data_IF_581108762444
#
_entry.id   IF_581108762444
#
_cell.length_a   1.000
_cell.length_b   1.000
_cell.length_c   1.000
_cell.angle_alpha   90.00
_cell.angle_beta   90.00
_cell.angle_gamma   90.00
#
_symmetry.space_group_name_H-M   'P 1'
#
loop_
_entity.id
_entity.type
_entity.pdbx_description
1 polymer ?
#
# COMPACT_ATOMS: atom_id res chain seq x y z
N UNK A 1 16.59 -8.23 12.88
CA UNK A 1 15.64 -9.25 13.49
C UNK A 1 16.01 -10.66 13.76
N UNK A 2 16.27 -11.06 15.08
CA UNK A 2 16.22 -12.11 15.51
C UNK A 2 15.17 -13.19 15.25
N UNK A 3 14.76 -13.96 14.35
CA UNK A 3 14.17 -14.67 13.81
C UNK A 3 14.55 -15.96 14.61
N UNK A 4 13.63 -16.97 15.37
CA UNK A 4 13.96 -18.17 15.82
C UNK A 4 13.89 -19.18 15.04
N UNK A 5 14.97 -20.16 14.51
CA UNK A 5 15.38 -21.54 13.74
C UNK A 5 14.48 -22.22 13.95
N UNK A 6 13.85 -22.49 15.20
CA UNK A 6 13.36 -23.74 15.83
C UNK A 6 12.03 -23.92 15.49
N UNK A 7 11.42 -24.53 15.12
CA UNK A 7 9.89 -25.22 14.50
C UNK A 7 8.53 -24.92 15.79
N UNK A 8 9.61 -25.15 16.81
CA UNK A 8 8.71 -25.10 18.15
C UNK A 8 8.78 -23.82 18.26
N UNK A 9 9.19 -22.97 18.10
CA UNK A 9 9.36 -21.55 18.72
C UNK A 9 8.94 -20.59 17.88
N UNK A 10 8.77 -20.73 16.45
CA UNK A 10 8.41 -19.93 15.58
C UNK A 10 7.20 -19.53 15.45
N UNK A 11 6.24 -20.39 15.94
CA UNK A 11 4.83 -20.03 16.17
C UNK A 11 4.65 -19.20 16.74
N UNK A 12 4.79 -19.69 18.41
CA UNK A 12 4.64 -18.59 19.51
C UNK A 12 5.05 -17.15 19.43
N UNK A 13 6.25 -17.52 18.43
CA UNK A 13 6.82 -15.54 18.27
C UNK A 13 6.32 -15.00 17.57
N UNK A 14 5.52 -15.29 16.45
CA UNK A 14 4.89 -14.75 15.58
C UNK A 14 3.85 -14.33 16.05
N UNK A 15 3.21 -14.90 16.53
CA UNK A 15 1.86 -14.58 17.61
C UNK A 15 2.13 -13.63 18.32
N UNK A 16 3.18 -13.33 18.83
CA UNK A 16 3.73 -12.00 19.68
C UNK A 16 3.66 -10.66 18.84
N UNK A 17 4.38 -11.11 17.37
CA UNK A 17 4.66 -10.02 16.41
C UNK A 17 3.08 -9.75 15.55
N UNK A 18 2.10 -10.80 15.50
CA UNK A 18 0.81 -10.36 15.00
C UNK A 18 0.05 -9.43 15.60
N UNK A 19 0.40 -9.26 17.17
CA UNK A 19 -0.51 -8.46 18.31
C UNK A 19 0.45 -7.49 18.27
N UNK A 20 1.48 -7.03 17.89
CA UNK A 20 2.41 -5.89 18.13
C UNK A 20 1.54 -4.58 17.42
N UNK A 21 1.89 -3.84 17.82
CA UNK A 21 1.22 -2.24 17.30
C UNK A 21 2.28 -1.57 16.09
N UNK A 22 3.48 -2.80 16.27
CA UNK A 22 4.62 -2.63 15.20
C UNK A 22 4.51 -2.95 14.10
N UNK A 23 3.71 -4.17 13.64
CA UNK A 23 3.26 -5.15 12.74
C UNK A 23 3.71 -4.39 11.60
N UNK A 24 2.78 -3.61 11.17
CA UNK A 24 3.44 -2.84 9.99
C UNK A 24 5.14 -2.21 9.52
N UNK A 25 5.67 -1.89 10.54
CA UNK A 25 6.91 -2.12 10.33
C UNK A 25 8.07 -3.24 10.13
N UNK A 26 7.33 -4.25 10.87
CA UNK A 26 8.11 -5.67 10.74
C UNK A 26 8.02 -6.20 9.78
N UNK A 27 6.84 -5.96 8.84
CA UNK A 27 6.23 -6.31 7.50
C UNK A 27 7.74 -6.12 6.79
N UNK A 28 7.61 -4.72 6.99
CA UNK A 28 8.57 -3.90 5.85
C UNK A 28 10.15 -4.13 6.09
N UNK A 29 10.68 -4.47 7.00
CA UNK A 29 11.80 -5.21 7.19
C UNK A 29 11.91 -6.84 7.05
N UNK A 30 10.84 -7.50 7.20
CA UNK A 30 10.55 -9.15 6.45
C UNK A 30 10.66 -8.86 4.94
N UNK A 31 10.16 -7.58 4.25
CA UNK A 31 10.42 -7.77 3.06
C UNK A 31 11.93 -7.48 2.30
N UNK A 32 12.40 -7.24 2.89
CA UNK A 32 13.99 -6.77 2.79
C UNK A 32 14.62 -8.28 2.47
N UNK A 33 13.97 -9.25 3.43
CA UNK A 33 14.48 -10.45 3.49
C UNK A 33 13.82 -11.29 3.14
N UNK A 34 12.71 -11.40 2.35
CA UNK A 34 11.62 -12.70 2.59
C UNK A 34 11.83 -13.52 1.29
N UNK A 35 13.02 -12.79 0.27
CA UNK A 35 13.58 -13.87 -1.00
C UNK A 35 14.20 -15.41 -0.04
N UNK A 36 14.94 -14.67 0.85
CA UNK A 36 15.53 -16.09 2.03
C UNK A 36 14.54 -17.58 2.20
N UNK A 37 13.36 -16.90 2.45
CA UNK A 37 12.42 -17.88 2.52
C UNK A 37 11.61 -18.51 1.86
N UNK A 38 11.60 -17.97 0.35
CA UNK A 38 10.52 -18.47 -0.48
C UNK A 38 11.23 -19.94 -1.05
N UNK A 39 10.32 -20.66 -1.10
CA UNK A 39 10.98 -22.03 -1.73
C UNK A 39 10.43 -21.75 -3.02
N UNK A 40 11.51 -22.40 -3.78
CA UNK A 40 11.28 -21.91 -5.39
C UNK A 40 9.63 -22.54 -6.09
N UNK A 41 9.16 -21.76 -6.59
CA UNK A 41 7.43 -22.06 -7.11
C UNK A 41 6.59 -22.11 -6.11
N UNK A 42 6.73 -21.78 -4.89
CA UNK A 42 5.77 -21.74 -3.83
C UNK A 42 5.61 -20.19 -3.52
N UNK A 43 4.20 -19.41 -4.16
CA UNK A 43 4.26 -17.99 -3.98
C UNK A 43 2.35 -18.32 -3.46
N UNK A 44 1.87 -18.31 -2.55
CA UNK A 44 0.79 -18.17 -1.93
C UNK A 44 0.07 -17.28 -2.47
N UNK A 45 -1.36 -17.04 -3.03
CA UNK A 45 -2.11 -16.05 -3.81
C UNK A 45 -3.17 -15.55 -2.22
N UNK A 46 -3.42 -16.26 -1.75
CA UNK A 46 -4.34 -15.62 -0.52
C UNK A 46 -3.93 -16.06 0.96
N UNK A 47 -4.43 -15.70 2.56
CA UNK A 47 -4.74 -15.84 3.68
C UNK A 47 -4.80 -17.34 3.86
N UNK A 48 -6.06 -17.75 2.81
CA UNK A 48 -6.66 -18.90 2.66
C UNK A 48 -6.15 -20.19 2.90
N UNK A 49 -4.72 -20.19 1.64
CA UNK A 49 -3.84 -20.77 0.59
C UNK A 49 -3.15 -21.45 1.63
N UNK A 50 -2.51 -20.51 2.75
CA UNK A 50 -1.33 -20.60 3.72
C UNK A 50 -2.17 -20.94 5.27
N UNK A 51 -3.23 -20.84 5.46
CA UNK A 51 -3.60 -21.41 6.34
C UNK A 51 -4.92 -23.22 6.37
N UNK A 52 -5.25 -23.15 4.89
CA UNK A 52 -5.78 -24.48 4.30
C UNK A 52 -6.72 -24.79 5.75
N UNK A 53 -7.20 -26.06 6.13
CA UNK A 53 -7.72 -26.77 6.87
C UNK A 53 -7.57 -26.35 8.67
N UNK A 54 -6.20 -25.56 8.57
CA UNK A 54 -5.90 -25.37 10.07
C UNK A 54 -6.72 -23.69 10.74
N UNK A 55 -7.19 -22.93 9.68
CA UNK A 55 -7.91 -21.55 10.21
C UNK A 55 -8.26 -21.68 11.23
N UNK A 56 -9.28 -22.34 11.87
CA UNK A 56 -10.23 -22.41 13.38
C UNK A 56 -9.05 -22.96 14.23
N UNK A 57 -8.33 -23.61 13.95
CA UNK A 57 -6.94 -23.93 15.00
C UNK A 57 -6.28 -22.74 15.08
N UNK A 58 -6.23 -22.14 14.46
CA UNK A 58 -5.10 -20.90 14.55
C UNK A 58 -6.16 -19.54 15.12
N UNK A 59 -7.21 -19.70 15.04
CA UNK A 59 -8.01 -18.50 15.71
C UNK A 59 -8.30 -19.40 16.94
N UNK A 60 -8.33 -20.36 17.21
CA UNK A 60 -8.33 -20.89 18.52
C UNK A 60 -6.89 -21.15 19.59
N UNK A 61 -6.20 -21.57 19.14
CA UNK A 61 -4.68 -21.89 19.41
C UNK A 61 -3.73 -21.72 19.02
N UNK A 62 -3.40 -20.33 18.23
CA UNK A 62 -2.54 -19.09 17.48
C UNK A 62 -1.84 -20.28 16.61
N UNK A 63 -0.32 -19.79 15.58
CA UNK A 63 0.35 -20.22 15.05
C UNK A 63 0.88 -21.22 15.13
N UNK A 64 1.45 -21.72 16.62
CA UNK A 64 1.48 -23.26 17.38
C UNK A 64 0.75 -24.29 16.46
N UNK A 65 -0.37 -24.15 15.96
CA UNK A 65 -1.06 -24.99 15.34
C UNK A 65 -0.87 -25.51 13.48
N UNK A 66 0.03 -24.58 13.25
CA UNK A 66 0.62 -24.54 11.83
C UNK A 66 2.15 -25.55 11.67
N UNK A 67 2.14 -26.27 11.18
CA UNK A 67 3.19 -27.00 10.29
C UNK A 67 4.55 -25.63 9.91
N UNK A 68 5.25 -25.96 9.95
CA UNK A 68 7.12 -25.03 9.55
C UNK A 68 6.89 -24.78 8.51
N UNK A 69 6.21 -25.35 7.65
CA UNK A 69 6.60 -24.93 5.72
C UNK A 69 5.56 -23.23 6.10
N UNK A 70 4.39 -23.65 6.76
CA UNK A 70 3.15 -22.62 6.54
C UNK A 70 3.46 -21.43 7.29
N UNK A 71 4.60 -21.93 8.50
CA UNK A 71 4.98 -20.54 9.18
C UNK A 71 5.84 -19.50 8.41
N UNK A 72 7.00 -20.86 7.29
CA UNK A 72 7.55 -20.11 6.69
C UNK A 72 7.04 -18.89 5.55
N UNK A 73 5.52 -19.68 4.74
CA UNK A 73 5.16 -19.61 4.01
C UNK A 73 5.07 -17.73 4.51
N UNK A 74 4.72 -17.30 5.59
CA UNK A 74 4.20 -16.07 6.28
C UNK A 74 5.71 -15.28 6.10
N UNK A 75 6.65 -15.97 6.20
CA UNK A 75 7.92 -15.13 6.13
C UNK A 75 7.99 -14.63 4.64
N UNK A 76 8.03 -15.74 4.18
CA UNK A 76 8.38 -15.36 2.80
C UNK A 76 6.62 -14.19 1.65
N UNK A 77 5.70 -14.22 2.65
CA UNK A 77 5.25 -13.34 2.17
C UNK A 77 4.35 -12.47 3.30
N UNK A 78 5.44 -11.39 3.20
CA UNK A 78 4.72 -10.73 5.09
C UNK A 78 3.84 -10.00 4.83
N UNK A 79 3.15 -9.39 3.47
CA UNK A 79 1.72 -9.16 3.35
C UNK A 79 0.79 -9.53 4.41
N UNK A 80 0.62 -11.01 4.23
CA UNK A 80 -0.22 -12.24 4.56
C UNK A 80 -0.48 -11.95 6.31
N UNK A 81 0.93 -11.29 6.91
CA UNK A 81 0.68 -11.12 8.73
C UNK A 81 -0.40 -10.00 8.96
N UNK A 82 -0.10 -9.16 7.69
CA UNK A 82 -1.33 -8.21 8.22
C UNK A 82 -2.81 -8.61 7.87
N UNK A 83 -3.12 -9.27 6.75
CA UNK A 83 -4.16 -10.07 6.29
C UNK A 83 -4.72 -10.84 7.81
N UNK A 84 -3.62 -11.59 8.11
CA UNK A 84 -3.96 -12.36 9.37
C UNK A 84 -4.18 -11.62 10.77
N UNK A 85 -3.98 -10.32 11.21
CA UNK A 85 -3.73 -9.67 11.95
C UNK A 85 -5.53 -8.97 11.69
N UNK A 86 -5.78 -8.68 10.61
CA UNK A 86 -7.08 -8.04 10.81
C UNK A 86 -8.13 -9.54 11.29
N UNK A 87 -7.58 -11.25 10.49
CA UNK A 87 -8.24 -11.76 10.92
C UNK A 87 -8.74 -12.00 12.33
N UNK A 88 -7.52 -12.05 13.04
CA UNK A 88 -7.22 -12.79 14.46
C UNK A 88 -7.83 -11.68 15.40
N UNK A 89 -7.94 -10.25 14.83
CA UNK A 89 -8.21 -9.04 15.73
C UNK A 89 -10.24 -9.11 15.64
N UNK A 90 -11.14 -9.46 14.46
CA UNK A 90 -12.06 -9.84 14.70
C UNK A 90 -12.44 -10.96 14.42
N UNK A 91 -11.76 -12.15 14.58
CA UNK A 91 -12.45 -13.66 15.04
C UNK A 91 -11.74 -14.24 16.06
N UNK A 92 -10.75 -13.86 16.23
CA UNK A 92 -9.93 -14.44 17.34
C UNK A 92 -9.76 -14.77 18.57
N UNK A 93 -10.15 -15.79 18.98
CA UNK A 93 -10.86 -16.74 20.18
C UNK A 93 -9.53 -16.20 21.62
N UNK A 94 -10.43 -17.05 22.43
CA UNK A 94 -9.67 -16.94 24.35
C UNK A 94 -8.16 -16.63 23.96
N UNK A 95 -7.13 -17.69 23.24
CA UNK A 95 -6.28 -17.57 23.25
C UNK A 95 -4.87 -16.26 22.28
N UNK A 96 -6.26 -15.47 21.34
CA UNK A 96 -5.65 -14.17 21.06
C UNK A 96 -5.51 -12.88 21.92
N UNK A 97 -7.31 -12.79 22.50
CA UNK A 97 -7.17 -12.02 23.78
C UNK A 97 -6.33 -12.10 24.93
N UNK A 98 -5.42 -13.04 25.41
CA UNK A 98 -4.80 -13.74 26.26
C UNK A 98 -3.33 -13.20 26.08
N UNK A 99 -2.92 -13.12 24.47
CA UNK A 99 -2.04 -12.74 24.16
C UNK A 99 -1.72 -11.12 24.27
N UNK A 100 -2.87 -10.73 23.58
CA UNK A 100 -2.96 -8.82 23.35
C UNK A 100 -2.62 -8.47 24.77
N UNK A 101 -3.36 -9.33 26.13
CA UNK A 101 -3.44 -8.63 27.70
C UNK A 101 -1.92 -8.47 27.98
N UNK A 102 -1.20 -9.55 27.43
CA UNK A 102 0.67 -9.82 27.62
C UNK A 102 0.89 -8.78 27.26
N UNK A 103 0.57 -8.37 25.89
CA UNK A 103 1.58 -7.15 25.66
C UNK A 103 1.25 -5.77 25.99
N UNK A 104 1.25 -5.50 27.54
CA UNK A 104 1.05 -4.57 27.93
C UNK A 104 1.67 -3.49 27.02
N UNK A 105 0.41 -2.27 26.52
CA UNK A 105 0.75 -1.50 25.70
C UNK A 105 1.47 -0.32 26.71
N UNK A 106 2.25 0.30 26.70
CA UNK A 106 3.55 0.88 27.57
C UNK A 106 2.54 2.26 27.99
N UNK A 107 1.39 2.21 28.60
CA UNK A 107 0.67 3.09 29.13
C UNK A 107 1.61 3.54 30.48
N UNK A 108 1.97 5.09 29.75
CA UNK A 108 2.53 5.71 30.68
C UNK A 108 1.92 5.96 32.17
N UNK A 109 1.41 5.02 33.13
CA UNK A 109 1.92 5.56 34.10
C UNK A 109 1.93 5.54 35.52
N UNK A 110 3.27 6.38 36.20
CA UNK A 110 3.65 6.04 36.85
C UNK A 110 3.30 5.71 38.17
N UNK A 111 4.55 4.99 39.00
CA UNK A 111 3.83 4.04 39.63
C UNK A 111 2.60 4.92 40.92
N UNK A 112 1.84 5.00 41.00
CA UNK A 112 0.93 5.36 42.61
C UNK A 112 1.53 4.65 43.82
N UNK A 113 1.91 5.15 44.15
CA UNK A 113 2.79 4.40 45.41
C UNK A 113 1.88 4.59 46.57
N UNK A 114 0.97 3.18 46.72
CA UNK A 114 0.32 2.96 47.95
C UNK A 114 1.40 3.56 49.20
N UNK A 115 0.83 4.86 49.79
CA UNK A 115 1.82 4.83 51.40
C UNK A 115 0.77 4.18 52.06
N UNK A 116 1.85 3.44 52.49
CA UNK A 116 1.33 2.24 53.72
C UNK A 116 1.20 3.28 55.04
N UNK A 117 0.60 3.29 55.50
CA UNK A 117 0.25 4.23 57.32
C UNK A 117 1.14 3.08 57.96
N UNK A 118 2.26 3.82 58.28
CA UNK A 118 3.45 3.37 59.75
C UNK A 118 2.67 4.33 60.77
N UNK A 119 2.04 4.29 61.50
CA UNK A 119 1.79 4.74 63.07
C UNK A 119 3.21 4.95 63.87
N UNK A 120 3.36 5.93 64.43
CA UNK A 120 4.16 6.13 65.74
C UNK A 120 4.24 7.86 66.01
N UNK A 121 4.02 7.28 67.14
CA UNK A 121 3.63 8.82 67.66
C UNK A 121 5.10 9.44 68.21
N UNK A 122 5.49 10.97 68.36
CA UNK A 122 5.99 11.52 69.08
C UNK A 122 6.00 13.57 68.52
N UNK A 123 5.46 13.93 69.47
CA UNK A 123 5.12 15.63 69.32
C UNK A 123 6.41 15.90 70.11
N UNK A 124 6.61 17.78 69.88
CA UNK A 124 7.38 18.44 68.61
C UNK A 124 8.34 19.12 68.95
N UNK A 125 9.10 19.37 67.98
CA UNK A 125 10.08 20.38 67.76
C UNK A 125 10.07 21.89 67.06
N UNK A 126 9.49 22.81 67.32
CA UNK A 126 9.56 24.16 66.62
C UNK A 126 10.84 24.50 66.41
N UNK A 127 11.26 24.39 64.92
CA UNK A 127 12.30 25.35 64.26
C UNK A 127 11.70 26.30 63.32
N UNK A 128 11.75 27.32 63.51
CA UNK A 128 11.75 28.78 62.73
C UNK A 128 12.32 28.64 61.43
N UNK A 129 11.25 29.32 60.27
CA UNK A 129 11.69 29.92 59.20
C UNK A 129 12.85 30.57 58.87
N UNK A 130 13.95 29.79 58.03
CA UNK A 130 14.41 30.74 57.18
C UNK A 130 14.25 31.23 56.25
N UNK A 131 14.35 32.63 55.77
CA UNK A 131 14.15 33.07 54.57
C UNK A 131 15.04 32.53 53.14
N UNK A 132 14.70 32.30 51.97
CA UNK A 132 15.03 31.71 51.28
C UNK A 132 15.19 33.05 50.33
N UNK A 133 16.50 33.73 50.27
CA UNK A 133 16.66 34.62 49.38
C UNK A 133 16.88 34.43 47.57
N UNK A 134 16.24 35.00 47.28
CA UNK A 134 16.16 35.66 45.68
C UNK A 134 17.30 35.51 44.97
N UNK A 135 17.08 34.77 44.05
CA UNK A 135 17.50 35.04 42.50
C UNK A 135 19.00 35.09 42.09
N UNK A 136 19.66 35.10 40.88
CA UNK A 136 18.98 34.43 39.79
C UNK A 136 20.57 33.42 38.85
N UNK A 137 19.80 32.76 37.68
CA UNK A 137 20.84 33.24 36.46
C UNK A 137 20.57 32.11 35.29
N UNK A 138 19.62 32.66 34.77
CA UNK A 138 18.88 32.82 33.44
C UNK A 138 20.78 32.58 32.14
N UNK A 139 20.60 31.59 31.85
CA UNK A 139 21.40 30.99 30.77
C UNK A 139 20.88 30.57 29.62
N UNK A 140 20.94 31.75 28.77
CA UNK A 140 20.02 31.36 27.17
C UNK A 140 21.51 30.45 26.72
N UNK A 141 20.74 29.58 26.31
CA UNK A 141 21.19 28.51 24.92
C UNK A 141 20.63 28.16 23.82
N UNK A 142 21.15 28.91 22.90
CA UNK A 142 20.31 28.67 21.79
C UNK A 142 19.94 27.29 20.70
N UNK A 143 19.01 27.22 20.62
CA UNK A 143 18.13 25.67 19.85
C UNK A 143 18.92 25.68 18.42
N UNK A 144 19.98 24.79 17.92
CA UNK A 144 20.40 24.15 17.12
C UNK A 144 19.68 23.58 16.16
N UNK A 145 19.15 24.53 14.84
CA UNK A 145 17.65 23.95 13.83
C UNK A 145 18.55 22.35 14.00
N UNK A 146 18.36 21.65 13.19
CA UNK A 146 18.51 20.01 12.65
C UNK A 146 18.62 20.45 10.84
N UNK A 147 20.08 20.83 10.71
CA UNK A 147 19.95 20.91 9.08
C UNK A 147 18.79 20.02 8.19
N UNK A 148 18.46 18.92 9.01
CA UNK A 148 17.80 17.90 8.24
C UNK A 148 17.12 17.60 7.27
N UNK A 149 16.16 18.92 6.94
CA UNK A 149 14.87 19.25 6.51
C UNK A 149 15.03 19.61 4.86
N UNK A 150 16.38 20.06 4.56
CA UNK A 150 16.87 20.35 3.43
C UNK A 150 17.20 19.41 2.05
N UNK A 151 17.49 18.06 2.82
CA UNK A 151 18.01 17.52 1.86
C UNK A 151 16.94 16.58 0.99
N UNK A 152 15.48 16.75 1.53
CA UNK A 152 14.69 15.64 0.82
C UNK A 152 13.65 17.00 -0.26
N UNK A 153 13.60 17.95 0.03
CA UNK A 153 13.02 18.98 -1.53
C UNK A 153 13.87 19.18 -2.49
N UNK A 154 15.05 18.40 -2.79
CA UNK A 154 15.92 19.01 -3.29
C UNK A 154 16.11 17.70 -4.47
N UNK A 155 15.57 16.26 -3.86
CA UNK A 155 15.42 15.13 -4.86
C UNK A 155 14.46 15.04 -5.39
N UNK A 156 13.13 15.59 -5.12
CA UNK A 156 11.92 15.53 -5.38
C UNK A 156 12.02 16.64 -6.49
N UNK A 157 12.60 17.88 -6.23
CA UNK A 157 12.73 19.01 -7.35
C UNK A 157 13.91 18.33 -8.64
N UNK A 158 14.50 17.41 -7.95
CA UNK A 158 15.79 17.23 -9.48
C UNK A 158 14.72 16.27 -10.13
N UNK A 159 13.87 15.21 -9.99
CA UNK A 159 13.30 14.15 -10.69
C UNK A 159 12.10 14.97 -11.56
N UNK A 160 11.70 16.17 -11.10
CA UNK A 160 10.91 17.32 -11.77
C UNK A 160 11.17 17.91 -13.12
N UNK A 161 12.70 18.33 -12.67
CA UNK A 161 13.20 18.70 -13.93
C UNK A 161 13.59 18.13 -14.89
N UNK A 162 14.00 16.80 -15.08
CA UNK A 162 14.27 16.16 -15.55
C UNK A 162 12.84 15.85 -16.90
N UNK A 163 12.14 15.81 -16.09
CA UNK A 163 10.89 15.28 -17.51
C UNK A 163 10.13 16.50 -17.65
N UNK A 164 10.41 17.77 -17.30
CA UNK A 164 9.77 19.42 -18.45
C UNK A 164 10.71 19.85 -19.74
N UNK A 165 12.06 18.95 -19.73
CA UNK A 165 12.49 19.94 -20.67
C UNK A 165 12.69 18.49 -21.28
N UNK A 166 12.29 18.03 -22.64
CA UNK A 166 12.11 17.30 -23.39
C UNK A 166 11.21 18.04 -24.83
N UNK A 167 10.99 19.36 -24.80
CA UNK A 167 10.39 19.75 -26.27
C UNK A 167 11.45 19.43 -27.65
N UNK A 168 10.44 18.94 -28.66
CA UNK A 168 10.68 18.86 -30.02
C UNK A 168 12.01 17.75 -30.11
N UNK A 169 10.96 16.80 -31.21
CA UNK A 169 11.65 16.20 -32.18
C UNK A 169 10.07 16.15 -33.32
N UNK A 170 10.51 17.03 -34.66
CA UNK A 170 9.83 16.91 -36.05
C UNK A 170 9.58 15.92 -36.76
N UNK A 171 8.37 16.71 -36.78
CA UNK A 171 7.69 15.44 -37.91
C UNK A 171 8.59 15.92 -38.87
N UNK A 172 8.78 15.20 -39.76
CA UNK A 172 9.54 14.86 -41.20
C UNK A 172 8.67 14.49 -42.19
N UNK A 173 7.87 15.26 -42.50
CA UNK A 173 6.71 14.97 -43.82
C UNK A 173 8.01 14.36 -44.67
N UNK A 174 7.67 12.83 -45.69
CA UNK A 174 8.07 13.01 -46.66
C UNK A 174 7.07 12.60 -48.00
N UNK A 175 7.48 13.68 -48.55
CA UNK A 175 6.12 14.18 -49.61
C UNK A 175 7.04 13.38 -51.02
N UNK A 176 6.99 11.64 -50.78
CA UNK A 176 6.42 10.61 -52.11
C UNK A 176 6.38 9.14 -51.68
N UNK A 177 5.02 8.85 -52.04
CA UNK A 177 4.76 7.65 -52.61
C UNK A 177 3.28 7.64 -53.65
N UNK A 178 3.10 8.79 -53.75
CA UNK A 178 1.73 8.24 -55.04
C UNK A 178 1.92 7.83 -56.43
N UNK A 179 1.72 6.60 -56.15
CA UNK A 179 1.71 5.26 -57.41
C UNK A 179 0.32 4.41 -57.03
N UNK A 180 -1.02 4.56 -57.59
CA UNK A 180 -1.67 3.55 -57.70
C UNK A 180 -0.75 2.65 -58.51
N UNK A 181 -1.63 1.46 -57.80
CA UNK A 181 -2.27 0.45 -58.85
C UNK A 181 -3.42 -0.57 -58.08
N UNK A 182 -4.35 -0.50 -58.89
CA UNK A 182 -5.82 -1.05 -58.28
C UNK A 182 -5.85 -2.66 -58.03
N UNK A 183 -5.92 -3.18 -57.24
CA UNK A 183 -6.36 -4.89 -56.95
C UNK A 183 -7.34 -4.79 -55.70
N UNK A 184 -8.64 -5.24 -56.01
CA UNK A 184 -9.27 -5.79 -54.93
C UNK A 184 -9.04 -7.06 -54.36
N UNK A 185 -8.49 -7.49 -53.08
CA UNK A 185 -8.57 -8.65 -52.68
C UNK A 185 -8.26 -8.40 -50.88
N UNK A 186 -9.27 -8.64 -50.51
CA UNK A 186 -8.96 -9.65 -49.08
C UNK A 186 -7.69 -9.24 -47.77
N UNK A 187 -8.50 -9.01 -46.80
CA UNK A 187 -7.68 -9.19 -45.56
C UNK A 187 -7.07 -8.88 -45.23
N UNK A 188 -6.62 -7.44 -44.70
CA UNK A 188 -6.20 -7.09 -43.48
C UNK A 188 -7.29 -6.51 -42.48
N UNK A 189 -7.19 -6.99 -41.49
CA UNK A 189 -7.59 -6.05 -40.69
C UNK A 189 -7.44 -5.23 -40.27
N UNK A 190 -7.65 -4.07 -40.55
CA UNK A 190 -7.97 -2.42 -39.52
C UNK A 190 -7.68 -2.73 -37.82
N UNK A 191 -6.89 -2.02 -37.28
CA UNK A 191 -6.74 -1.96 -35.46
C UNK A 191 -8.13 -1.47 -35.60
N UNK A 192 -8.93 -2.62 -35.43
CA UNK A 192 -10.39 -2.15 -35.04
C UNK A 192 -10.24 -2.21 -33.18
N UNK A 193 -10.52 -0.43 -33.19
CA UNK A 193 -10.80 -0.07 -31.99
C UNK A 193 -10.40 -0.73 -30.88
N UNK A 194 -9.93 -0.15 -29.27
CA UNK A 194 -9.31 -1.13 -28.17
C UNK A 194 -10.22 -0.78 -27.53
N UNK A 195 -11.81 -1.25 -28.04
CA UNK A 195 -12.92 -1.12 -26.79
C UNK A 195 -12.78 -2.16 -26.36
N UNK A 196 -12.07 -1.86 -24.81
CA UNK A 196 -12.26 -2.77 -23.62
C UNK A 196 -13.89 -3.21 -22.93
N UNK A 197 -14.08 -4.39 -22.70
CA UNK A 197 -15.61 -4.40 -22.31
C UNK A 197 -15.12 -4.62 -20.45
N UNK A 198 -14.46 -3.72 -20.49
CA UNK A 198 -13.71 -4.06 -18.60
C UNK A 198 -13.07 -3.08 -18.18
N UNK A 199 -13.01 -2.80 -16.19
CA UNK A 199 -12.68 -1.25 -16.29
C UNK A 199 -13.21 -0.06 -16.54
N UNK A 200 -12.35 0.42 -16.15
CA UNK A 200 -13.20 1.60 -16.71
C UNK A 200 -14.33 2.38 -18.15
N UNK A 201 -13.84 1.15 -18.97
CA UNK A 201 -14.58 1.07 -20.40
C UNK A 201 -15.65 0.23 -20.24
N UNK A 202 -15.92 -0.33 -18.92
CA UNK A 202 -17.49 -1.12 -18.91
C UNK A 202 -18.35 -0.28 -19.02
N UNK A 203 -19.44 -0.70 -19.47
CA UNK A 203 -21.12 0.10 -19.80
C UNK A 203 -21.32 1.01 -18.26
N UNK A 204 -21.10 -0.06 -17.55
CA UNK A 204 -21.83 -0.02 -15.82
C UNK A 204 -20.37 0.71 -15.09
N UNK A 205 -19.49 1.20 -16.03
CA UNK A 205 -18.23 1.85 -14.94
C UNK A 205 -18.83 3.31 -14.11
N UNK A 206 -19.39 3.80 -14.62
CA UNK A 206 -19.81 4.87 -14.58
C UNK A 206 -21.39 5.27 -13.86
N UNK A 207 -21.89 4.85 -13.00
CA UNK A 207 -22.78 5.31 -12.41
C UNK A 207 -23.12 6.67 -12.00
N UNK A 208 -23.66 7.69 -11.99
CA UNK A 208 -24.14 8.75 -11.69
C UNK A 208 -25.30 8.96 -10.54
N UNK A 209 -25.51 7.83 -10.70
CA UNK A 209 -26.93 7.75 -9.18
C UNK A 209 -26.28 7.53 -8.01
N UNK A 210 -25.04 6.91 -7.84
CA UNK A 210 -24.73 6.74 -6.53
C UNK A 210 -24.11 7.57 -5.81
N UNK A 211 -23.58 7.91 -4.40
CA UNK A 211 -23.42 8.85 -3.35
C UNK A 211 -22.30 8.96 -3.83
N UNK A 212 -21.43 10.19 -3.61
CA UNK A 212 -19.73 10.61 -4.32
C UNK A 212 -19.07 9.29 -3.80
N UNK A 213 -18.69 9.27 -2.34
CA UNK A 213 -18.42 8.21 -1.79
C UNK A 213 -18.00 6.44 -2.52
N UNK A 214 -19.61 6.01 -2.73
CA UNK A 214 -19.97 4.73 -3.11
C UNK A 214 -19.43 4.89 -4.63
N UNK A 215 -19.32 6.18 -5.42
CA UNK A 215 -19.10 6.26 -7.18
C UNK A 215 -17.36 6.26 -6.74
N UNK A 216 -16.91 6.75 -5.88
CA UNK A 216 -15.37 6.84 -5.67
C UNK A 216 -15.34 4.89 -5.32
N UNK A 217 -15.37 4.53 -4.56
CA UNK A 217 -15.18 2.99 -4.78
C UNK A 217 -15.76 2.23 -5.65
N UNK A 218 -16.65 2.14 -6.53
CA UNK A 218 -17.24 1.62 -7.68
C UNK A 218 -16.15 1.39 -8.94
N UNK A 219 -15.67 3.44 -8.66
CA UNK A 219 -14.35 3.49 -9.52
C UNK A 219 -13.22 2.57 -9.51
N UNK A 220 -12.87 2.55 -8.14
CA UNK A 220 -11.80 1.79 -7.53
C UNK A 220 -11.29 0.33 -8.15
N UNK A 221 -13.04 0.02 -7.68
CA UNK A 221 -13.10 -1.23 -7.59
C UNK A 221 -13.39 -2.11 -9.45
N UNK A 222 -13.61 -1.02 -10.38
CA UNK A 222 -13.58 -1.17 -11.81
C UNK A 222 -12.26 -0.84 -12.02
N UNK A 223 -10.90 -0.34 -11.11
CA UNK A 223 -9.38 -0.17 -11.65
C UNK A 223 -8.88 -1.57 -11.63
N UNK A 224 -9.74 -1.78 -10.15
CA UNK A 224 -8.99 -3.48 -9.54
C UNK A 224 -9.53 -5.07 -10.73
N UNK A 225 -10.27 -4.82 -11.44
CA UNK A 225 -10.31 -5.30 -12.70
C UNK A 225 -9.47 -5.76 -13.46
N UNK A 226 -8.23 -5.00 -13.53
CA UNK A 226 -6.75 -5.17 -14.03
C UNK A 226 -6.40 -6.72 -13.84
N UNK A 227 -6.48 -6.83 -12.33
CA UNK A 227 -6.15 -8.37 -11.69
C UNK A 227 -6.69 -9.54 -12.01
N UNK A 228 -7.66 -9.27 -12.39
CA UNK A 228 -8.84 -10.47 -12.69
C UNK A 228 -8.35 -11.15 -13.60
N UNK A 229 -7.39 -10.83 -14.64
CA UNK A 229 -6.54 -10.95 -15.92
C UNK A 229 -4.74 -11.46 -16.25
N UNK A 230 -4.59 -12.19 -15.39
CA UNK A 230 -2.64 -12.00 -15.31
C UNK A 230 -2.26 -12.32 -17.11
N UNK A 231 -1.67 -11.46 -17.96
CA UNK A 231 -0.69 -11.30 -18.49
C UNK A 231 0.33 -12.33 -18.76
N UNK A 232 0.64 -13.29 -19.53
CA UNK A 232 1.73 -14.31 -19.64
C UNK A 232 2.19 -14.15 -20.69
N UNK A 233 2.45 -13.25 -21.56
CA UNK A 233 2.88 -12.64 -22.74
C UNK A 233 3.28 -10.92 -22.75
N UNK A 234 4.80 -10.98 -23.71
CA UNK A 234 4.53 -9.34 -24.05
C UNK A 234 3.49 -8.78 -24.50
N UNK A 235 2.93 -9.32 -25.70
CA UNK A 235 2.12 -8.86 -26.35
C UNK A 235 0.35 -8.86 -25.67
N UNK A 236 0.24 -9.82 -24.97
CA UNK A 236 -0.95 -10.00 -23.77
C UNK A 236 -0.73 -8.48 -22.64
N UNK A 237 0.46 -8.35 -22.36
CA UNK A 237 0.57 -7.30 -21.39
C UNK A 237 0.52 -5.71 -22.24
N UNK A 238 1.15 -6.02 -23.10
CA UNK A 238 0.97 -4.94 -24.07
C UNK A 238 -0.40 -4.23 -24.43
N UNK A 239 -1.15 -5.11 -25.10
CA UNK A 239 -2.60 -5.01 -25.07
C UNK A 239 -3.13 -4.52 -23.87
N UNK A 240 -3.22 -5.49 -22.73
CA UNK A 240 -4.00 -5.17 -21.20
C UNK A 240 -3.65 -3.66 -20.66
N UNK A 241 -2.22 -3.44 -21.06
CA UNK A 241 -1.77 -2.09 -20.96
C UNK A 241 -2.46 -1.03 -21.59
N UNK A 242 -2.87 -1.31 -22.72
CA UNK A 242 -3.22 -0.49 -23.96
C UNK A 242 -4.72 0.13 -23.46
N UNK A 243 -5.30 -1.51 -23.15
CA UNK A 243 -6.74 -1.05 -22.63
C UNK A 243 -7.01 -0.57 -21.44
N UNK A 244 -6.41 -0.87 -20.26
CA UNK A 244 -5.94 0.30 -19.13
C UNK A 244 -5.99 1.55 -19.37
N UNK A 245 -4.75 2.13 -20.43
CA UNK A 245 -4.61 3.43 -20.69
C UNK A 245 -5.88 3.62 -21.22
N UNK A 246 -6.83 3.37 -21.94
CA UNK A 246 -7.78 3.30 -22.80
C UNK A 246 -9.06 3.84 -21.64
N UNK A 247 -9.15 3.14 -20.66
CA UNK A 247 -9.77 3.40 -19.72
C UNK A 247 -9.84 4.65 -19.02
N UNK A 248 -8.69 5.31 -18.85
CA UNK A 248 -8.06 6.21 -18.15
C UNK A 248 -8.39 7.04 -19.02
N UNK A 249 -8.54 7.53 -20.13
CA UNK A 249 -9.05 8.35 -21.50
C UNK A 249 -10.92 8.21 -21.32
N UNK A 250 -11.12 7.46 -21.40
CA UNK A 250 -12.59 7.44 -20.97
C UNK A 250 -13.39 8.05 -19.42
N UNK A 251 -11.81 7.83 -18.25
CA UNK A 251 -12.79 8.27 -17.11
C UNK A 251 -12.19 10.35 -17.11
N UNK A 252 -11.07 10.34 -17.90
CA UNK A 252 -10.85 11.55 -18.09
C UNK A 252 -11.89 12.56 -18.86
N UNK A 253 -12.84 11.93 -19.66
CA UNK A 253 -13.69 12.48 -20.92
C UNK A 253 -15.27 12.45 -19.91
N UNK A 254 -15.18 11.52 -18.84
CA UNK A 254 -16.30 11.26 -18.44
C UNK A 254 -16.68 13.00 -17.18
N UNK A 255 -18.57 12.91 -16.87
CA UNK A 255 -18.66 13.97 -16.65
C UNK A 255 -18.67 13.88 -14.95
N UNK A 256 -18.52 12.50 -14.54
CA UNK A 256 -18.55 12.83 -12.86
C UNK A 256 -19.52 13.33 -12.32
N UNK A 257 -21.25 13.24 -12.55
CA UNK A 257 -22.27 14.49 -12.00
C UNK A 257 -22.01 14.12 -10.10
N UNK A 258 -21.93 13.55 -10.12
CA UNK A 258 -21.98 13.32 -8.68
C UNK A 258 -20.63 13.82 -7.25
N UNK A 259 -19.52 13.98 -7.92
CA UNK A 259 -18.77 14.63 -7.60
C UNK A 259 -18.54 16.22 -7.58
N UNK A 260 -17.87 16.47 -6.51
CA UNK A 260 -17.81 18.22 -6.47
C UNK A 260 -16.87 18.56 -7.50
N UNK A 261 -16.69 20.02 -7.72
CA UNK A 261 -16.10 20.43 -8.67
C UNK A 261 -14.07 19.84 -8.49
N UNK A 262 -13.86 20.47 -7.30
CA UNK A 262 -12.50 20.17 -6.39
C UNK A 262 -12.15 18.61 -6.28
N UNK A 263 -12.92 17.51 -6.04
CA UNK A 263 -12.85 16.41 -6.25
C UNK A 263 -12.69 15.72 -7.58
N UNK A 264 -13.10 15.97 -9.07
CA UNK A 264 -13.49 16.12 -9.81
C UNK A 264 -11.98 16.64 -10.46
N UNK A 265 -11.47 17.66 -10.28
CA UNK A 265 -10.47 18.39 -10.46
C UNK A 265 -9.38 17.12 -10.02
N UNK A 266 -9.37 17.04 -8.39
CA UNK A 266 -8.49 15.80 -7.80
C UNK A 266 -8.20 14.57 -8.94
N UNK A 267 -9.85 13.81 -9.34
CA UNK A 267 -9.58 12.44 -9.76
C UNK A 267 -9.05 12.66 -11.44
N UNK A 268 -9.50 14.07 -11.97
CA UNK A 268 -8.52 14.43 -13.38
C UNK A 268 -7.00 14.29 -13.40
N UNK A 269 -6.32 15.18 -12.40
CA UNK A 269 -5.54 15.39 -11.65
C UNK A 269 -4.44 14.36 -11.76
N UNK A 270 -5.17 13.50 -10.90
CA UNK A 270 -4.59 11.69 -10.72
C UNK A 270 -4.44 10.93 -11.48
N UNK A 271 -5.76 10.81 -12.40
CA UNK A 271 -5.71 9.95 -13.37
C UNK A 271 -4.96 10.27 -14.94
N UNK A 272 -4.20 11.65 -14.92
CA UNK A 272 -3.51 11.90 -15.90
C UNK A 272 -2.02 11.42 -14.99
N UNK A 273 -1.90 11.37 -14.27
CA UNK A 273 -0.33 11.21 -13.63
C UNK A 273 -0.31 9.67 -13.63
N UNK A 274 -1.19 8.74 -13.48
CA UNK A 274 -1.24 7.15 -13.62
C UNK A 274 -0.75 7.23 -15.21
N UNK A 275 -2.06 7.57 -15.91
CA UNK A 275 -1.94 7.62 -17.58
C UNK A 275 -0.38 7.66 -17.83
N UNK A 276 0.06 8.62 -17.36
CA UNK A 276 1.47 8.78 -17.82
C UNK A 276 2.41 7.48 -17.44
N UNK A 277 2.40 7.62 -16.11
CA UNK A 277 3.21 6.41 -15.81
C UNK A 277 2.70 5.12 -16.67
N UNK A 278 1.67 4.55 -16.87
CA UNK A 278 0.93 3.32 -17.62
C UNK A 278 1.60 3.49 -19.21
N UNK A 279 1.81 4.98 -20.01
CA UNK A 279 2.31 5.22 -20.90
C UNK A 279 3.94 5.01 -21.11
N UNK A 280 4.42 5.12 -20.06
CA UNK A 280 6.04 4.68 -19.60
C UNK A 280 5.93 3.31 -19.68
N UNK A 281 5.24 1.97 -19.27
CA UNK A 281 5.29 0.89 -19.10
C UNK A 281 4.83 0.53 -20.06
N UNK A 282 4.22 0.93 -21.47
CA UNK A 282 4.09 1.04 -22.83
C UNK A 282 5.05 0.83 -23.51
N UNK A 283 6.14 2.19 -23.22
CA UNK A 283 7.57 2.17 -23.98
C UNK A 283 8.20 0.76 -23.26
N UNK A 284 8.57 0.80 -22.02
CA UNK A 284 9.41 -0.22 -21.57
C UNK A 284 9.65 -2.14 -22.13
N UNK A 285 7.90 -2.21 -21.74
CA UNK A 285 7.64 -3.13 -22.64
C UNK A 285 8.25 -4.22 -23.53
N UNK A 286 8.69 -3.18 -24.75
CA UNK A 286 9.27 -3.90 -25.69
C UNK A 286 10.87 -3.98 -25.12
N UNK A 287 11.29 -3.54 -24.02
CA UNK A 287 12.99 -3.31 -23.75
C UNK A 287 13.28 -4.19 -22.73
N UNK A 288 12.17 -4.48 -21.51
CA UNK A 288 12.39 -4.65 -20.20
C UNK A 288 12.10 -6.20 -20.28
N UNK A 289 12.30 -6.75 -19.03
CA UNK A 289 11.67 -8.03 -18.41
C UNK A 289 10.30 -8.12 -18.35
N UNK A 290 9.44 -8.65 -18.84
CA UNK A 290 7.91 -8.65 -18.93
C UNK A 290 7.24 -8.79 -16.80
N UNK A 291 8.17 -9.72 -16.11
CA UNK A 291 7.75 -9.75 -14.86
C UNK A 291 7.94 -8.13 -13.88
N UNK A 292 8.98 -6.97 -14.72
CA UNK A 292 9.51 -6.65 -14.04
C UNK A 292 8.34 -5.15 -14.60
N UNK A 293 8.25 -4.89 -15.58
CA UNK A 293 7.13 -4.05 -15.91
C UNK A 293 5.51 -4.91 -15.81
N UNK A 294 5.38 -5.99 -15.47
CA UNK A 294 3.97 -6.47 -14.87
C UNK A 294 4.16 -6.39 -13.57
N UNK A 295 5.13 -6.52 -12.67
CA UNK A 295 5.15 -5.78 -10.96
C UNK A 295 4.90 -4.26 -10.68
N UNK A 296 5.35 -3.69 -11.68
CA UNK A 296 5.28 -1.69 -12.24
C UNK A 296 3.80 -1.54 -11.98
N UNK A 297 2.78 -2.36 -13.10
CA UNK A 297 1.96 -2.26 -13.46
C UNK A 297 1.27 -2.24 -12.17
N UNK A 298 0.96 -3.94 -11.73
CA UNK A 298 0.28 -3.94 -11.09
C UNK A 298 0.85 -2.98 -9.27
N UNK A 299 1.40 -2.41 -8.83
CA UNK A 299 2.04 -1.52 -8.22
C UNK A 299 1.52 -0.09 -8.68
N UNK A 300 1.39 0.35 -9.55
CA UNK A 300 0.58 1.56 -10.09
C UNK A 300 -0.55 1.16 -10.00
N UNK A 301 -1.17 0.24 -10.22
CA UNK A 301 -2.72 0.24 -9.90
C UNK A 301 -3.45 -0.22 -8.73
N UNK A 302 -2.20 -0.85 -8.04
CA UNK A 302 -2.80 -1.08 -6.02
C UNK A 302 -2.20 0.13 -5.77
N UNK A 303 -1.82 0.94 -6.03
CA UNK A 303 -1.76 2.14 -5.89
C UNK A 303 -2.95 3.46 -6.01
N UNK A 304 -3.02 3.36 -7.32
CA UNK A 304 -4.79 4.59 -7.60
C UNK A 304 -5.72 3.57 -7.00
N UNK A 305 -5.74 2.47 -6.51
CA UNK A 305 -6.94 1.76 -5.98
C UNK A 305 -7.08 2.34 -4.68
N UNK A 306 -5.12 2.41 -4.16
CA UNK A 306 -5.51 2.68 -2.42
C UNK A 306 -6.21 4.55 -2.69
N UNK A 307 -5.63 5.29 -3.79
CA UNK A 307 -5.88 6.78 -3.48
C UNK A 307 -6.99 6.97 -3.68
N UNK A 308 -7.86 6.20 -4.54
CA UNK A 308 -9.72 6.28 -4.84
C UNK A 308 -10.12 6.45 -3.99
N UNK A 309 -9.61 4.81 -3.01
CA UNK A 309 -10.42 4.81 -1.64
C UNK A 309 -10.43 5.73 -0.46
N UNK A 310 -9.40 5.82 -0.22
CA UNK A 310 -8.51 7.24 0.55
C UNK A 310 -9.53 8.40 0.59
N UNK A 311 -10.13 8.46 -0.98
CA UNK A 311 -10.82 9.78 -0.82
C UNK A 311 -12.12 8.89 -0.93
N UNK A 312 -12.31 8.47 -1.41
CA UNK A 312 -13.71 7.79 -0.71
C UNK A 312 -13.92 8.11 0.33
N UNK A 313 -13.24 7.71 1.86
CA UNK A 313 -13.73 8.14 2.79
C UNK A 313 -13.66 9.22 3.79
N UNK A 314 -12.64 10.64 2.81
CA UNK A 314 -12.83 11.72 3.12
C UNK A 314 -14.36 12.39 2.55
N UNK A 315 -15.10 12.01 1.04
CA UNK A 315 -16.25 12.66 0.81
C UNK A 315 -17.09 12.26 1.52
N UNK A 316 -17.14 10.93 2.43
CA UNK A 316 -18.34 10.33 3.20
C UNK A 316 -18.92 11.22 4.38
#
# INVERSE_FOLDING_TARGET
MDIPDSKEELGPWLDRKIVDCQLGQFVKELEFIADDFNPPGYSPDSLQEILGSDRDAVLDRGLKSLNYDQCAAFLANPQMLLELQELVLIEGGNYWQNILDQVELPLSSPPRQNKTKSDSSSAPKVHVLKPIEESPKRSKMPWIISVAALGLLAIVAYQYQVHVANPANNIVENPNDQKSDTNPDKNSPAPTMLASNWGWDSPDAFNDSLPPDDYLHELADAAGAWFNKRPDSTDDLKQRLAEFRHGCETLLTAKHTTLSEDDREWLRTNCKKWAGEIDQMLTDVESKDISEVQKQADQTVNQLIREIRLKADEVA
#
